data_IF_676220667459
#
_entry.id   IF_676220667459
#
_cell.length_a   1.000
_cell.length_b   1.000
_cell.length_c   1.000
_cell.angle_alpha   90.00
_cell.angle_beta   90.00
_cell.angle_gamma   90.00
#
_symmetry.space_group_name_H-M   'P 1'
#
loop_
_entity.id
_entity.type
_entity.pdbx_description
1 polymer ?
#
# COMPACT_ATOMS: atom_id res chain seq x y z
N UNK A 1 0.63 8.89 11.49
CA UNK A 1 0.15 8.62 10.58
C UNK A 1 0.55 10.51 9.70
N UNK A 2 1.72 10.39 9.07
CA UNK A 2 1.96 11.99 8.67
C UNK A 2 0.68 12.44 7.48
N UNK A 3 0.29 13.27 8.03
CA UNK A 3 -1.40 13.88 7.56
C UNK A 3 -0.96 14.09 6.20
N UNK A 4 -1.65 13.74 5.11
CA UNK A 4 -1.30 14.02 3.19
C UNK A 4 -2.64 14.77 3.17
N UNK A 5 -1.90 16.30 2.83
CA UNK A 5 -3.15 16.97 2.08
C UNK A 5 -2.91 17.36 0.57
N UNK A 6 -3.81 18.23 0.16
CA UNK A 6 -3.85 18.11 -1.29
C UNK A 6 -3.15 19.45 -1.86
N UNK A 7 -2.54 19.81 -3.06
CA UNK A 7 -2.16 20.99 -3.61
C UNK A 7 -2.85 22.29 -3.22
N UNK A 8 -4.24 21.67 -3.31
CA UNK A 8 -5.37 22.40 -3.61
C UNK A 8 -5.78 23.42 -2.25
N UNK A 9 -4.84 22.89 -1.05
CA UNK A 9 -4.95 23.49 0.39
C UNK A 9 -3.74 24.65 0.35
N UNK A 10 -2.83 24.91 -0.46
CA UNK A 10 -1.59 25.74 -0.79
C UNK A 10 -2.18 26.88 -1.54
N UNK A 11 -2.54 26.47 -2.48
CA UNK A 11 -2.94 27.10 -3.88
C UNK A 11 -4.11 26.92 -4.61
N UNK A 12 -4.26 27.60 -5.58
CA UNK A 12 -4.91 27.28 -7.02
C UNK A 12 -4.25 26.69 -7.60
N UNK A 13 -4.59 24.95 -7.90
CA UNK A 13 -4.07 24.06 -8.62
C UNK A 13 -4.16 24.19 -10.31
N UNK A 14 -5.58 25.06 -10.79
CA UNK A 14 -5.92 25.08 -12.04
C UNK A 14 -5.67 27.35 -12.13
N UNK A 15 -5.29 27.40 -12.88
CA UNK A 15 -4.65 29.02 -13.83
C UNK A 15 -5.02 28.98 -14.67
N UNK A 16 -5.58 30.43 -15.22
CA UNK A 16 -5.96 30.58 -16.76
C UNK A 16 -5.30 32.27 -17.21
N UNK A 17 -4.79 32.45 -18.10
CA UNK A 17 -4.07 33.56 -18.50
C UNK A 17 -4.29 33.75 -20.15
N UNK A 18 -5.05 34.97 -20.37
CA UNK A 18 -5.04 35.38 -21.61
C UNK A 18 -3.19 36.10 -21.99
N UNK A 19 -2.69 35.71 -22.92
CA UNK A 19 -2.00 35.53 -23.80
C UNK A 19 -1.93 36.97 -25.00
N UNK A 20 -1.55 37.76 -25.06
CA UNK A 20 -1.85 39.04 -25.89
C UNK A 20 -0.56 38.22 -27.59
N UNK A 21 -0.86 38.90 -28.60
CA UNK A 21 0.49 37.97 -29.85
C UNK A 21 1.82 38.81 -29.06
N UNK A 22 2.25 37.51 -29.63
CA UNK A 22 3.80 37.29 -29.70
C UNK A 22 4.31 37.68 -27.96
N UNK A 23 3.18 37.10 -26.94
CA UNK A 23 3.28 37.33 -25.83
C UNK A 23 4.30 36.35 -25.07
N UNK A 24 5.22 36.26 -24.22
CA UNK A 24 5.58 34.97 -23.56
C UNK A 24 5.31 35.66 -22.06
N UNK A 25 4.50 35.33 -21.04
CA UNK A 25 4.79 35.13 -19.36
C UNK A 25 4.07 33.88 -19.06
N UNK A 26 4.12 34.02 -17.80
CA UNK A 26 3.75 33.51 -16.40
C UNK A 26 2.13 33.09 -16.54
N UNK A 27 2.25 31.78 -16.77
CA UNK A 27 0.92 31.24 -16.73
C UNK A 27 0.56 30.33 -15.68
N UNK A 28 1.01 30.06 -15.14
CA UNK A 28 1.03 29.52 -13.51
C UNK A 28 2.02 29.50 -12.85
N UNK A 29 1.59 30.29 -11.49
CA UNK A 29 2.60 29.57 -10.25
C UNK A 29 1.90 29.09 -9.05
N UNK A 30 2.86 28.02 -8.60
CA UNK A 30 2.68 27.36 -7.35
C UNK A 30 3.61 27.63 -6.43
N UNK A 31 3.53 28.09 -5.16
CA UNK A 31 4.41 27.70 -4.11
C UNK A 31 4.27 27.03 -2.88
N UNK A 32 5.20 26.26 -2.37
CA UNK A 32 4.89 25.33 -1.33
C UNK A 32 5.49 26.22 -0.02
N UNK A 33 4.91 26.33 1.08
CA UNK A 33 5.15 26.48 2.26
C UNK A 33 6.33 25.48 2.62
N UNK A 34 7.66 26.47 3.61
CA UNK A 34 8.69 25.60 4.50
C UNK A 34 7.93 24.87 5.09
N UNK A 35 9.13 23.77 5.21
CA UNK A 35 8.75 22.42 6.03
C UNK A 35 7.59 21.25 4.90
N UNK A 36 7.26 21.66 3.66
CA UNK A 36 6.59 20.69 3.15
C UNK A 36 7.39 19.75 2.15
N UNK A 37 7.10 18.83 1.50
CA UNK A 37 7.06 18.44 0.48
C UNK A 37 6.32 17.70 -0.26
N UNK A 38 6.08 18.28 -2.03
CA UNK A 38 4.92 17.93 -2.49
C UNK A 38 5.43 16.64 -3.25
N UNK A 39 4.35 16.01 -3.75
CA UNK A 39 4.27 15.02 -5.04
C UNK A 39 3.28 15.43 -6.02
N UNK A 40 4.22 15.73 -6.99
CA UNK A 40 3.22 15.99 -8.20
C UNK A 40 3.05 15.12 -8.82
N UNK A 41 1.16 14.84 -9.96
CA UNK A 41 1.16 13.22 -9.73
C UNK A 41 0.15 14.02 -10.93
N UNK A 42 -0.26 15.03 -11.52
CA UNK A 42 -1.32 15.41 -12.37
C UNK A 42 -0.79 16.43 -13.23
N UNK A 43 -0.55 16.79 -14.57
CA UNK A 43 -0.35 17.92 -15.10
C UNK A 43 -1.29 18.33 -16.64
N UNK A 44 -1.74 19.26 -16.74
CA UNK A 44 -2.79 19.77 -17.98
C UNK A 44 -2.39 20.59 -18.26
N UNK A 45 -2.36 21.02 -19.53
CA UNK A 45 -2.37 22.25 -20.63
C UNK A 45 -3.49 22.44 -22.09
N UNK A 46 -3.57 23.59 -22.14
CA UNK A 46 -4.72 23.47 -23.73
C UNK A 46 -3.49 24.34 -24.43
N UNK A 47 -2.31 24.20 -24.70
CA UNK A 47 -1.26 25.69 -25.39
C UNK A 47 -0.17 25.24 -25.43
N UNK A 48 0.38 25.43 -26.39
CA UNK A 48 2.03 24.94 -26.54
C UNK A 48 2.07 26.26 -27.42
N UNK A 49 3.76 26.63 -27.54
CA UNK A 49 4.95 26.18 -26.54
C UNK A 49 4.41 26.73 -25.41
N UNK A 50 5.10 25.88 -24.33
CA UNK A 50 5.39 25.77 -22.77
C UNK A 50 6.75 25.54 -22.09
N UNK A 51 6.71 26.65 -21.17
CA UNK A 51 8.43 25.54 -20.79
C UNK A 51 7.91 25.35 -19.23
N UNK A 52 8.30 24.35 -18.47
CA UNK A 52 7.88 24.09 -16.83
C UNK A 52 8.82 24.12 -16.00
N UNK A 53 8.92 24.90 -14.96
CA UNK A 53 10.54 24.77 -13.92
C UNK A 53 10.05 24.30 -12.71
N UNK A 54 10.69 23.39 -12.09
CA UNK A 54 10.37 22.85 -10.77
C UNK A 54 11.67 22.48 -9.99
N UNK A 55 11.24 23.67 -9.25
CA UNK A 55 11.91 23.85 -8.36
C UNK A 55 13.77 24.51 -9.08
N UNK A 56 13.26 25.00 -9.66
CA UNK A 56 14.51 25.58 -10.62
C UNK A 56 15.07 24.33 -12.08
N UNK A 57 14.63 23.24 -11.86
CA UNK A 57 14.80 22.41 -12.36
C UNK A 57 14.15 22.61 -14.42
N UNK A 58 14.56 22.81 -15.30
CA UNK A 58 13.95 22.89 -16.23
C UNK A 58 13.14 21.98 -17.51
N UNK A 59 12.65 21.31 -17.47
CA UNK A 59 11.55 20.37 -17.71
C UNK A 59 11.19 20.68 -19.19
N UNK A 60 12.06 19.20 -20.24
CA UNK A 60 11.13 19.02 -21.33
C UNK A 60 10.19 18.60 -21.59
N UNK A 61 8.81 19.04 -21.88
CA UNK A 61 7.72 18.63 -21.35
C UNK A 61 6.99 18.82 -22.91
N UNK A 62 7.76 18.18 -23.70
CA UNK A 62 7.18 17.33 -25.28
C UNK A 62 6.78 16.39 -24.89
N UNK A 63 5.82 16.10 -24.97
CA UNK A 63 4.75 14.84 -24.56
C UNK A 63 4.66 14.46 -23.54
N UNK A 64 4.48 15.26 -22.49
CA UNK A 64 4.21 14.89 -20.93
C UNK A 64 3.01 15.52 -20.59
N UNK A 65 2.17 16.61 -21.28
CA UNK A 65 1.32 17.21 -20.91
C UNK A 65 -0.23 17.04 -21.74
N UNK A 66 -1.04 16.85 -21.26
CA UNK A 66 -2.37 16.11 -21.66
C UNK A 66 -3.71 17.27 -21.71
N UNK A 67 -4.52 17.62 -22.25
CA UNK A 67 -5.59 17.80 -22.59
C UNK A 67 -6.01 18.58 -21.00
N UNK A 68 -6.48 19.53 -20.84
CA UNK A 68 -7.36 20.01 -18.87
C UNK A 68 -8.33 19.19 -18.70
N UNK A 69 -8.85 17.91 -19.76
CA UNK A 69 -9.92 17.70 -19.64
C UNK A 69 -9.32 16.50 -18.87
N UNK A 70 -8.28 15.82 -19.49
CA UNK A 70 -7.71 14.78 -19.23
C UNK A 70 -6.72 14.68 -18.48
N UNK A 71 -6.41 14.92 -17.25
CA UNK A 71 -4.49 15.47 -16.81
C UNK A 71 -4.18 13.88 -17.16
N UNK A 72 -2.63 13.97 -17.40
CA UNK A 72 -1.39 13.69 -17.67
C UNK A 72 -1.31 12.92 -16.12
N UNK A 73 -1.35 11.93 -15.85
CA UNK A 73 -0.93 10.82 -14.63
C UNK A 73 0.86 10.83 -14.82
N UNK A 74 1.88 10.81 -13.94
CA UNK A 74 3.21 10.80 -13.77
C UNK A 74 3.06 9.64 -12.45
N UNK A 75 3.77 8.45 -12.80
CA UNK A 75 4.38 7.58 -12.36
C UNK A 75 5.48 6.87 -12.42
N UNK A 76 6.81 7.13 -11.54
CA UNK A 76 7.16 7.80 -10.51
C UNK A 76 6.99 9.47 -10.22
N UNK A 77 6.13 10.67 -9.49
CA UNK A 77 5.46 11.58 -9.54
C UNK A 77 6.56 12.26 -9.32
N UNK A 78 6.80 13.28 -9.81
CA UNK A 78 7.95 14.89 -9.65
C UNK A 78 7.90 15.25 -8.39
N UNK A 79 8.76 15.41 -7.27
CA UNK A 79 9.04 15.90 -6.26
C UNK A 79 9.44 17.62 -6.62
N UNK A 80 8.29 18.02 -5.91
CA UNK A 80 8.25 19.31 -5.31
C UNK A 80 8.73 20.14 -4.26
N UNK A 81 9.38 20.86 -3.81
CA UNK A 81 10.22 21.35 -2.66
C UNK A 81 10.07 22.49 -2.14
N UNK A 82 9.95 23.45 -3.26
CA UNK A 82 9.51 25.12 -3.58
C UNK A 82 8.25 25.04 -4.02
N UNK A 83 8.62 25.20 -5.52
CA UNK A 83 7.75 25.70 -6.44
C UNK A 83 7.36 24.84 -7.49
N UNK A 84 6.32 25.48 -8.63
CA UNK A 84 6.03 24.68 -9.72
C UNK A 84 5.76 26.18 -10.60
N UNK A 85 6.57 26.66 -11.73
CA UNK A 85 6.37 27.90 -12.48
C UNK A 85 6.01 27.06 -13.89
N UNK A 86 5.01 27.95 -14.78
CA UNK A 86 4.83 27.72 -16.42
C UNK A 86 4.48 28.28 -16.65
N UNK A 87 5.49 28.87 -17.96
CA UNK A 87 5.75 30.15 -18.89
C UNK A 87 5.42 29.49 -20.52
N UNK A 88 4.12 30.30 -21.10
CA UNK A 88 3.51 29.86 -22.00
C UNK A 88 4.61 31.07 -23.13
N UNK A 89 4.59 30.94 -24.41
CA UNK A 89 4.93 32.00 -25.41
C UNK A 89 3.43 31.78 -26.56
N UNK A 90 3.02 32.98 -26.60
CA UNK A 90 2.04 33.08 -27.51
C UNK A 90 2.86 33.41 -29.01
N UNK A 91 2.61 32.38 -30.06
CA UNK A 91 3.50 32.78 -31.42
C UNK A 91 2.80 33.31 -32.68
N UNK A 92 1.41 33.27 -31.90
CA UNK A 92 0.30 33.60 -33.31
C UNK A 92 -0.26 34.92 -33.59
N UNK A 93 -0.62 35.59 -34.08
CA UNK A 93 -0.90 36.99 -34.25
C UNK A 93 -2.65 37.30 -33.58
N UNK A 94 -3.45 36.12 -32.77
CA UNK A 94 -4.20 36.49 -32.08
C UNK A 94 -4.08 36.27 -30.32
N UNK A 95 -4.83 36.42 -29.85
CA UNK A 95 -4.96 36.66 -28.34
C UNK A 95 -5.82 35.07 -27.68
N UNK A 96 -4.89 34.18 -27.16
CA UNK A 96 -4.96 32.93 -26.80
C UNK A 96 -4.73 32.83 -25.28
N UNK A 97 -6.59 32.03 -24.78
CA UNK A 97 -6.64 32.06 -22.76
C UNK A 97 -5.76 30.87 -23.31
N UNK A 98 -4.82 30.99 -22.16
CA UNK A 98 -3.89 29.41 -21.74
C UNK A 98 -4.33 28.90 -20.43
N UNK A 99 -4.76 27.46 -20.34
CA UNK A 99 -5.35 27.43 -19.02
C UNK A 99 -4.32 25.83 -18.45
N UNK A 100 -3.83 25.59 -17.22
CA UNK A 100 -2.91 24.95 -16.74
C UNK A 100 -3.16 24.89 -15.49
N UNK A 101 -3.34 22.98 -15.54
CA UNK A 101 -2.91 22.49 -14.10
C UNK A 101 -1.72 21.51 -13.38
N UNK A 102 -2.46 21.39 -12.26
CA UNK A 102 -0.83 20.85 -11.58
C UNK A 102 -1.87 20.61 -10.69
N UNK A 103 -1.48 19.41 -10.28
CA UNK A 103 -2.34 18.84 -8.59
C UNK A 103 -1.34 17.53 -8.31
N UNK A 104 -1.05 17.36 -6.59
CA UNK A 104 -0.43 16.51 -6.36
C UNK A 104 -1.04 16.19 -4.76
N UNK A 105 0.14 15.29 -3.88
CA UNK A 105 -0.27 15.44 -2.35
C UNK A 105 0.93 15.83 -1.65
N UNK A 106 0.92 16.64 -0.78
CA UNK A 106 1.61 17.39 -0.03
C UNK A 106 2.03 16.29 1.81
N UNK A 107 2.78 16.61 1.77
CA UNK A 107 3.78 16.13 3.39
C UNK A 107 4.25 16.97 3.79
N UNK A 108 3.99 16.79 5.68
CA UNK A 108 4.63 17.71 6.01
C UNK A 108 6.05 17.02 6.20
N UNK A 109 6.93 17.99 6.23
CA UNK A 109 8.59 17.92 6.85
C UNK A 109 8.57 17.91 8.20
N UNK A 110 9.47 17.42 9.12
CA UNK A 110 9.32 17.79 10.34
C UNK A 110 10.84 18.88 10.04
N UNK A 111 10.45 19.79 11.13
CA UNK A 111 10.81 21.00 10.93
C UNK A 111 12.18 20.81 11.81
N UNK A 112 13.51 21.17 11.43
CA UNK A 112 14.84 21.36 12.61
C UNK A 112 14.42 21.65 13.95
N UNK A 113 13.70 22.70 14.77
CA UNK A 113 13.50 22.68 15.65
C UNK A 113 12.76 21.03 16.13
N UNK A 114 11.79 20.23 15.40
CA UNK A 114 11.18 19.33 15.99
C UNK A 114 12.30 18.23 15.42
N UNK A 115 12.75 17.91 14.84
CA UNK A 115 14.21 17.11 14.43
C UNK A 115 14.92 16.81 16.18
N UNK A 116 15.34 18.09 16.51
CA UNK A 116 15.98 18.56 17.44
C UNK A 116 16.05 17.78 19.13
N UNK A 117 14.07 18.45 19.08
CA UNK A 117 13.53 18.11 20.04
C UNK A 117 13.50 15.98 20.08
N UNK A 118 13.27 15.90 19.09
CA UNK A 118 13.11 14.28 18.81
C UNK A 118 15.05 13.71 18.77
N UNK A 119 15.80 14.37 18.63
CA UNK A 119 17.09 14.18 19.04
C UNK A 119 17.57 14.00 20.31
N UNK A 120 16.59 15.28 21.52
CA UNK A 120 16.65 15.30 22.62
C UNK A 120 16.22 14.20 23.45
N UNK A 121 14.52 13.47 22.96
CA UNK A 121 14.37 12.33 23.47
C UNK A 121 14.97 11.32 23.28
N UNK A 122 15.92 10.78 22.24
CA UNK A 122 16.52 10.08 22.26
C UNK A 122 16.91 9.69 22.89
N UNK A 123 18.39 11.00 22.87
CA UNK A 123 19.06 10.55 23.77
C UNK A 123 18.77 10.57 25.27
N UNK A 124 17.82 10.81 25.79
CA UNK A 124 17.09 11.07 27.15
C UNK A 124 16.99 9.20 27.33
N UNK A 125 16.18 8.49 26.27
CA UNK A 125 16.03 7.22 26.35
C UNK A 125 16.95 6.71 26.46
N UNK A 126 17.90 6.84 25.87
CA UNK A 126 19.59 5.98 25.55
C UNK A 126 20.36 6.17 27.03
N UNK A 127 20.04 7.47 27.66
CA UNK A 127 20.33 7.77 28.90
C UNK A 127 19.62 6.83 30.23
N UNK A 128 18.24 6.55 30.04
CA UNK A 128 17.81 5.79 30.81
C UNK A 128 18.18 4.02 30.51
N UNK A 129 18.57 4.04 32.02
CA UNK A 129 18.84 2.04 32.40
C UNK A 129 17.93 1.51 31.13
N UNK A 130 18.76 0.30 30.51
CA UNK A 130 18.02 -0.70 30.20
C UNK A 130 16.88 -1.13 30.58
N UNK A 131 15.71 -0.90 30.54
CA UNK A 131 14.57 -1.50 30.41
C UNK A 131 14.86 -3.13 30.75
N UNK A 132 14.59 -3.81 32.12
CA UNK A 132 14.86 -4.99 32.76
C UNK A 132 14.19 -5.64 31.59
N UNK A 133 13.62 -5.63 30.15
CA UNK A 133 13.20 -6.59 29.42
C UNK A 133 13.44 -8.04 30.33
N UNK A 134 12.28 -8.51 31.30
CA UNK A 134 12.23 -10.34 31.59
C UNK A 134 12.05 -10.56 29.93
N UNK A 135 13.15 -11.42 29.44
CA UNK A 135 12.97 -12.41 28.57
C UNK A 135 11.85 -12.86 28.50
N UNK A 136 10.59 -12.39 27.95
CA UNK A 136 9.88 -13.48 27.82
C UNK A 136 10.01 -14.83 27.19
N UNK A 137 10.49 -15.58 28.33
CA UNK A 137 11.05 -17.14 27.75
C UNK A 137 9.82 -17.44 26.67
N UNK A 138 10.24 -17.90 25.25
CA UNK A 138 9.35 -18.49 24.25
C UNK A 138 8.43 -19.15 25.06
N UNK A 139 7.15 -19.07 25.20
CA UNK A 139 6.20 -19.33 25.58
C UNK A 139 6.13 -21.10 24.87
N UNK A 140 5.85 -21.99 24.97
CA UNK A 140 6.12 -23.04 24.41
C UNK A 140 5.06 -23.06 23.67
N UNK A 141 4.45 -23.32 21.80
CA UNK A 141 3.50 -23.10 21.53
C UNK A 141 2.79 -24.48 22.43
N UNK A 142 1.19 -24.10 21.99
CA UNK A 142 0.02 -24.65 22.35
C UNK A 142 -0.26 -25.79 21.40
N UNK A 143 -0.41 -26.98 21.94
CA UNK A 143 -1.07 -27.85 20.68
C UNK A 143 -1.60 -28.21 20.80
N UNK A 144 -2.65 -27.95 19.86
CA UNK A 144 -4.26 -28.71 20.12
C UNK A 144 -3.80 -30.06 18.44
N UNK A 145 -4.79 -31.30 19.12
CA UNK A 145 -4.20 -31.95 18.13
C UNK A 145 -6.06 -32.78 18.27
N UNK A 146 -6.22 -32.62 16.99
CA UNK A 146 -7.72 -32.91 16.60
C UNK A 146 -7.72 -34.60 15.83
N UNK A 147 -8.35 -35.44 16.28
CA UNK A 147 -8.22 -36.86 15.93
C UNK A 147 -9.58 -36.92 15.40
N UNK A 148 -9.72 -37.67 14.32
CA UNK A 148 -11.36 -38.02 13.39
C UNK A 148 -10.93 -38.86 12.71
N UNK A 149 -12.45 -39.63 12.50
CA UNK A 149 -12.97 -40.74 11.97
C UNK A 149 -13.71 -40.23 10.69
N UNK A 150 -13.34 -40.29 9.54
CA UNK A 150 -14.01 -39.21 8.81
C UNK A 150 -14.74 -40.43 7.43
N UNK A 151 -15.70 -40.04 7.07
CA UNK A 151 -16.36 -41.13 5.48
C UNK A 151 -16.98 -40.19 4.71
N UNK A 152 -17.32 -40.28 3.63
CA UNK A 152 -18.13 -40.14 2.28
C UNK A 152 -19.11 -38.73 2.35
N UNK A 153 -18.86 -37.72 3.67
CA UNK A 153 -19.15 -36.64 3.47
C UNK A 153 -18.34 -35.49 4.42
N UNK A 154 -18.39 -34.60 4.33
CA UNK A 154 -17.12 -33.25 4.95
C UNK A 154 -17.90 -33.01 6.31
N UNK A 155 -16.33 -32.98 7.25
CA UNK A 155 -16.26 -32.73 8.44
C UNK A 155 -15.16 -31.12 8.59
N UNK A 156 -16.04 -30.29 9.11
CA UNK A 156 -15.61 -29.64 10.00
C UNK A 156 -14.60 -29.54 10.95
N UNK A 157 -13.68 -29.20 10.87
CA UNK A 157 -12.94 -28.45 12.33
C UNK A 157 -12.48 -27.29 12.33
N UNK A 158 -12.95 -26.89 13.55
CA UNK A 158 -12.57 -25.26 13.56
C UNK A 158 -11.19 -24.70 14.05
N UNK A 159 -10.55 -24.06 13.41
CA UNK A 159 -9.68 -23.05 13.70
C UNK A 159 -9.51 -22.33 15.05
N UNK A 160 -8.90 -22.07 15.68
CA UNK A 160 -8.66 -21.29 16.33
C UNK A 160 -7.81 -19.92 15.74
N UNK A 161 -9.30 -18.90 15.92
CA UNK A 161 -9.20 -17.78 14.47
C UNK A 161 -7.93 -16.29 15.44
N UNK A 162 -7.73 -16.66 16.58
CA UNK A 162 -7.09 -15.46 17.59
C UNK A 162 -5.90 -16.21 17.68
N UNK A 163 -4.41 -15.95 16.98
CA UNK A 163 -3.11 -16.81 17.38
C UNK A 163 -2.66 -17.81 16.40
N UNK A 164 -3.86 -18.82 15.89
CA UNK A 164 -2.73 -19.96 15.02
C UNK A 164 -2.04 -19.13 14.03
N UNK A 165 -0.64 -19.52 14.75
CA UNK A 165 0.73 -19.82 14.04
C UNK A 165 0.50 -20.55 12.67
N UNK A 166 0.92 -22.07 12.99
CA UNK A 166 1.08 -22.62 12.02
C UNK A 166 -0.28 -23.94 11.90
N UNK A 167 -0.57 -24.77 11.17
CA UNK A 167 -1.02 -25.68 11.16
C UNK A 167 -0.45 -27.46 10.26
N UNK A 168 -0.82 -28.13 10.97
CA UNK A 168 -0.08 -29.84 10.08
C UNK A 168 -1.43 -30.95 10.30
N UNK A 169 -1.55 -31.50 9.09
CA UNK A 169 -2.60 -32.16 8.56
C UNK A 169 -1.63 -33.52 8.25
N UNK A 170 -2.81 -34.81 8.82
CA UNK A 170 -1.69 -35.78 8.80
C UNK A 170 -2.98 -36.79 8.46
N UNK A 171 -2.46 -37.62 6.97
CA UNK A 171 -3.66 -38.55 6.52
C UNK A 171 -3.05 -40.40 7.31
N UNK A 172 -3.43 -40.39 8.25
CA UNK A 172 -3.04 -41.54 8.39
C UNK A 172 -3.73 -43.14 7.89
N UNK A 173 -4.02 -42.66 6.66
CA UNK A 173 -4.88 -44.22 5.96
C UNK A 173 -3.59 -44.58 4.62
N UNK A 174 -4.86 -45.36 4.26
CA UNK A 174 -3.72 -46.14 3.07
C UNK A 174 -5.02 -45.23 1.62
N UNK A 175 -5.94 -43.81 1.74
CA UNK A 175 -6.80 -43.53 1.08
C UNK A 175 -6.85 -41.89 1.08
N UNK A 176 -6.37 -41.53 -0.13
CA UNK A 176 -6.54 -40.30 -0.22
C UNK A 176 -7.70 -39.43 0.55
N UNK A 177 -7.56 -38.03 1.09
CA UNK A 177 -8.27 -36.90 1.85
C UNK A 177 -8.67 -35.66 0.72
N UNK A 178 -9.72 -34.96 0.83
CA UNK A 178 -10.13 -33.92 0.23
C UNK A 178 -9.65 -33.51 1.15
N UNK A 179 -9.40 -32.24 1.10
CA UNK A 179 -9.57 -30.84 1.73
C UNK A 179 -9.73 -29.25 1.45
N UNK A 180 -10.43 -28.44 2.41
CA UNK A 180 -10.69 -27.30 1.68
C UNK A 180 -10.59 -26.26 3.29
N UNK A 181 -10.35 -24.99 3.32
CA UNK A 181 -11.09 -24.17 3.45
C UNK A 181 -11.84 -22.94 3.83
N UNK A 182 -12.54 -23.80 2.55
CA UNK A 182 -14.31 -22.71 2.23
C UNK A 182 -15.29 -24.15 2.49
N UNK A 183 -16.15 -23.78 3.14
CA UNK A 183 -17.56 -24.46 3.33
C UNK A 183 -18.01 -25.20 2.05
N UNK A 184 -17.86 -24.46 0.98
CA UNK A 184 -18.25 -24.46 -0.08
C UNK A 184 -17.38 -25.80 -0.79
N UNK A 185 -17.93 -26.74 -1.26
CA UNK A 185 -17.20 -28.42 -1.24
C UNK A 185 -16.61 -27.87 -3.15
N UNK A 186 -16.93 -26.84 -3.59
CA UNK A 186 -16.33 -26.59 -4.87
C UNK A 186 -15.23 -26.36 -5.46
N UNK A 187 -14.02 -26.05 -4.26
CA UNK A 187 -12.79 -26.21 -4.43
C UNK A 187 -11.96 -27.12 -3.07
N UNK A 188 -11.39 -28.09 -3.67
CA UNK A 188 -10.37 -28.43 -2.80
C UNK A 188 -9.13 -28.81 -3.40
N UNK A 189 -8.53 -29.27 -2.36
CA UNK A 189 -7.45 -29.92 -2.46
C UNK A 189 -7.18 -31.35 -1.94
N UNK A 190 -6.28 -32.23 -2.76
CA UNK A 190 -6.18 -33.82 -2.48
C UNK A 190 -4.38 -33.89 -1.02
N UNK A 191 -4.83 -34.29 -0.21
CA UNK A 191 -3.62 -34.87 0.31
C UNK A 191 -3.27 -36.65 0.56
N UNK A 192 -2.33 -37.09 -0.56
CA UNK A 192 -2.34 -38.54 -0.76
C UNK A 192 -2.30 -39.49 0.37
N UNK A 193 -2.45 -40.42 0.91
CA UNK A 193 -2.35 -41.66 2.00
C UNK A 193 -0.83 -41.71 2.11
N UNK A 194 -0.71 -41.59 3.81
CA UNK A 194 0.15 -41.18 4.01
C UNK A 194 0.88 -39.95 4.60
N UNK A 195 0.65 -39.14 3.79
CA UNK A 195 1.26 -37.81 3.40
C UNK A 195 0.72 -36.78 4.69
N UNK A 196 1.62 -35.81 4.74
CA UNK A 196 1.55 -34.86 5.83
C UNK A 196 1.90 -33.24 5.09
N UNK A 197 0.76 -32.89 5.14
CA UNK A 197 0.77 -31.34 4.88
C UNK A 197 1.11 -30.28 6.17
N UNK A 198 1.81 -29.54 5.88
CA UNK A 198 2.47 -28.48 7.14
C UNK A 198 2.36 -27.28 6.28
N UNK A 199 1.95 -26.04 6.67
CA UNK A 199 2.22 -24.55 6.71
C UNK A 199 2.37 -23.77 7.71
N UNK A 200 2.94 -22.77 7.81
CA UNK A 200 3.48 -21.85 8.37
C UNK A 200 2.78 -20.32 8.87
N UNK A 201 1.39 -20.50 8.07
CA UNK A 201 0.07 -19.65 8.16
C UNK A 201 -1.23 -20.70 7.54
N UNK A 202 -2.06 -20.32 7.95
CA UNK A 202 -3.67 -20.26 7.63
C UNK A 202 -3.82 -19.50 6.10
N UNK A 203 -4.78 -20.06 5.29
CA UNK A 203 -5.32 -18.78 4.79
C UNK A 203 -5.78 -17.66 5.56
N UNK A 204 -5.93 -16.37 5.27
CA UNK A 204 -6.43 -15.10 5.57
C UNK A 204 -8.14 -15.48 5.94
N UNK A 205 -8.51 -15.01 6.38
CA UNK A 205 -10.12 -15.11 6.47
C UNK A 205 -10.69 -16.64 7.25
N UNK A 206 -9.62 -18.06 7.09
CA UNK A 206 -10.11 -18.87 7.52
C UNK A 206 -10.56 -19.23 8.81
N UNK A 207 -11.55 -19.72 9.21
CA UNK A 207 -12.06 -20.26 9.97
C UNK A 207 -11.70 -22.18 10.71
N UNK A 208 -12.45 -22.41 9.22
CA UNK A 208 -12.21 -24.39 9.72
C UNK A 208 -11.49 -24.98 8.79
N UNK A 209 -11.18 -25.62 8.85
CA UNK A 209 -10.61 -26.88 7.94
C UNK A 209 -11.71 -28.17 7.67
N UNK A 210 -12.71 -27.81 6.65
CA UNK A 210 -13.35 -29.67 6.09
C UNK A 210 -12.38 -30.40 5.41
N UNK A 211 -12.74 -31.47 5.68
CA UNK A 211 -12.17 -33.06 5.02
C UNK A 211 -12.89 -33.53 4.69
N UNK A 212 -12.86 -34.48 3.63
CA UNK A 212 -14.05 -35.69 3.51
C UNK A 212 -12.79 -36.58 2.97
N UNK A 213 -13.18 -37.84 3.02
CA UNK A 213 -12.83 -39.14 2.16
C UNK A 213 -13.61 -39.63 1.60
N UNK A 214 -13.77 -40.22 0.18
CA UNK A 214 -14.58 -41.26 -0.39
C UNK A 214 -14.88 -42.63 -0.03
N UNK A 215 -13.72 -43.25 1.13
CA UNK A 215 -13.89 -44.39 1.89
C UNK A 215 -14.16 -44.16 3.15
N UNK A 216 -15.15 -45.20 3.63
CA UNK A 216 -15.55 -44.71 5.09
C UNK A 216 -14.70 -45.01 6.19
N UNK A 217 -14.31 -44.50 7.24
CA UNK A 217 -13.62 -44.93 8.55
C UNK A 217 -12.25 -44.94 8.09
N UNK A 218 -12.25 -43.48 7.69
CA UNK A 218 -10.83 -42.76 7.28
C UNK A 218 -10.65 -42.01 8.61
N UNK A 219 -9.30 -42.42 9.27
CA UNK A 219 -8.69 -41.69 10.80
C UNK A 219 -7.67 -40.50 10.01
N UNK A 220 -8.29 -39.13 10.39
CA UNK A 220 -7.36 -38.00 9.90
C UNK A 220 -6.91 -37.38 11.49
N UNK A 221 -5.18 -36.93 11.63
CA UNK A 221 -5.16 -36.05 12.59
C UNK A 221 -4.59 -34.63 12.20
N UNK A 222 -5.11 -33.43 12.73
CA UNK A 222 -4.98 -32.15 12.55
C UNK A 222 -3.97 -32.08 13.81
N UNK A 223 -3.29 -31.19 13.76
CA UNK A 223 -2.64 -30.70 14.90
C UNK A 223 -2.13 -28.68 14.22
N UNK A 224 -2.71 -28.44 15.65
CA UNK A 224 -3.10 -26.81 15.22
C UNK A 224 -1.51 -26.24 16.35
N UNK A 225 -0.64 -25.44 15.93
CA UNK A 225 -0.05 -24.30 17.03
C UNK A 225 -0.26 -23.40 17.07
N UNK A 226 -0.35 -22.82 18.38
CA UNK A 226 -0.96 -21.49 18.73
C UNK A 226 0.21 -20.60 19.53
N UNK A 227 -0.25 -19.48 19.79
CA UNK A 227 0.69 -18.58 20.69
C UNK A 227 -0.51 -18.46 21.62
N UNK A 228 0.28 -18.44 23.13
CA UNK A 228 -0.56 -18.02 23.94
C UNK A 228 0.27 -16.58 24.40
#
# INVERSE_FOLDING_TARGET
MREQLKFSKFGSILQEKTLEPKETAEIFKFELPENYIGFLYYLANNYYPLKLDIDGEKMDIKGIIAPINSPKLFDPPFIVKKYITATASNTTEESKTIKFYADGVVYSVLTASEKAVIGEIKKKITELPPVRTEEKRPRKPHIINHRLTIANRWYEIKLPVEGLKAWKLKCRTSNDILYSFESSASTYSTLSAGETLSEDTAPEGSHAIYVRCATANVTVELELWREI
#
